data_IF_827265953604
#
_entry.id   IF_827265953604
#
_cell.length_a   1.000
_cell.length_b   1.000
_cell.length_c   1.000
_cell.angle_alpha   90.00
_cell.angle_beta   90.00
_cell.angle_gamma   90.00
#
_symmetry.space_group_name_H-M   'P 1'
#
loop_
_entity.id
_entity.type
_entity.pdbx_description
1 polymer ?
#
# COMPACT_ATOMS: atom_id res chain seq x y z
N UNK A 1 -7.17 3.44 -22.86
CA UNK A 1 -6.61 2.69 -23.39
C UNK A 1 -5.91 2.03 -22.36
N UNK A 2 -6.42 0.70 -22.22
CA UNK A 2 -5.40 -0.02 -21.79
C UNK A 2 -4.29 -0.75 -21.88
N UNK A 3 -3.35 -0.52 -21.25
CA UNK A 3 -1.87 -0.51 -21.70
C UNK A 3 -1.26 -2.16 -21.20
N UNK A 4 -0.76 -2.73 -21.81
CA UNK A 4 -0.43 -3.92 -21.70
C UNK A 4 1.23 -4.02 -20.91
N UNK A 5 0.98 -4.15 -19.54
CA UNK A 5 2.44 -4.39 -18.62
C UNK A 5 3.17 -5.41 -19.50
N UNK A 6 4.87 -5.82 -19.69
CA UNK A 6 5.62 -6.77 -20.10
C UNK A 6 6.19 -7.19 -18.65
N UNK A 7 6.55 -8.36 -18.16
CA UNK A 7 6.87 -8.84 -17.19
C UNK A 7 8.14 -7.70 -16.42
N UNK A 8 8.27 -7.24 -15.64
CA UNK A 8 9.41 -6.61 -14.95
C UNK A 8 9.36 -4.88 -15.00
N UNK A 9 8.36 -4.34 -15.65
CA UNK A 9 7.99 -3.53 -15.87
C UNK A 9 7.10 -2.76 -14.32
N UNK A 10 6.94 -1.78 -13.76
CA UNK A 10 6.56 -0.77 -13.02
C UNK A 10 5.03 -0.75 -13.17
N UNK A 11 4.61 -1.71 -12.57
CA UNK A 11 3.04 -1.25 -12.79
C UNK A 11 2.47 -0.08 -12.00
N UNK A 12 2.97 0.51 -10.90
CA UNK A 12 2.57 1.24 -10.50
C UNK A 12 3.00 1.63 -9.09
N UNK A 13 3.52 2.83 -8.58
CA UNK A 13 3.91 3.32 -7.14
C UNK A 13 2.84 3.36 -6.14
N UNK A 14 3.01 2.54 -4.88
CA UNK A 14 2.09 2.68 -3.88
C UNK A 14 3.31 3.38 -2.86
N UNK A 15 2.73 5.16 -3.17
CA UNK A 15 3.02 5.74 -2.31
C UNK A 15 1.68 6.59 -1.67
N UNK A 16 2.36 6.80 -0.60
CA UNK A 16 1.53 8.19 0.42
C UNK A 16 2.59 8.46 1.66
N UNK A 17 1.87 9.42 2.60
CA UNK A 17 2.56 9.51 3.41
C UNK A 17 3.16 8.24 4.77
N UNK A 18 4.35 8.32 5.57
CA UNK A 18 4.92 7.45 6.19
C UNK A 18 4.27 7.43 7.59
N UNK A 19 3.91 7.10 8.48
CA UNK A 19 3.22 6.56 9.37
C UNK A 19 4.22 5.80 10.27
N UNK A 20 3.93 6.01 12.08
CA UNK A 20 4.84 5.08 12.43
C UNK A 20 3.16 3.73 13.07
N UNK A 21 3.62 2.89 12.78
CA UNK A 21 3.21 1.63 13.12
C UNK A 21 1.78 1.63 13.86
N UNK A 22 2.36 2.54 15.63
CA UNK A 22 1.72 3.08 16.34
C UNK A 22 0.68 3.90 16.41
N UNK A 23 0.95 4.43 15.75
CA UNK A 23 -0.10 5.73 15.10
C UNK A 23 -1.30 4.74 14.42
N UNK A 24 -0.70 4.60 13.28
CA UNK A 24 -1.50 4.16 12.45
C UNK A 24 -2.36 2.72 13.07
N UNK A 25 -2.46 2.15 14.21
CA UNK A 25 -3.13 1.35 14.75
C UNK A 25 -4.03 1.86 15.69
N UNK A 26 -3.42 3.24 16.12
CA UNK A 26 -4.71 4.17 16.82
C UNK A 26 -5.81 4.39 16.32
N UNK A 27 -5.10 5.28 14.89
CA UNK A 27 -6.48 5.90 13.81
C UNK A 27 -7.41 4.96 13.36
N UNK A 28 -6.75 3.44 13.03
CA UNK A 28 -7.72 2.55 12.88
C UNK A 28 -8.44 1.87 13.25
N UNK A 29 -8.30 1.90 14.91
CA UNK A 29 -9.17 1.73 16.22
C UNK A 29 -9.80 2.86 16.54
N UNK A 30 -9.86 4.31 16.20
CA UNK A 30 -10.58 5.40 16.76
C UNK A 30 -11.48 5.59 15.49
N UNK A 31 -10.89 5.62 14.06
CA UNK A 31 -11.64 6.34 13.04
C UNK A 31 -12.14 5.44 12.05
N UNK A 32 -11.72 4.29 12.02
CA UNK A 32 -11.80 3.49 10.66
C UNK A 32 -12.63 1.98 11.24
N UNK A 33 -12.84 2.29 12.19
CA UNK A 33 -13.36 0.91 13.23
C UNK A 33 -14.48 0.31 12.14
N UNK A 34 -14.43 -0.93 11.83
CA UNK A 34 -15.66 -1.49 10.88
C UNK A 34 -15.14 -1.33 9.62
N UNK A 35 -14.01 -0.79 9.81
CA UNK A 35 -13.62 -0.62 7.69
C UNK A 35 -13.39 -2.34 7.74
N UNK A 36 -13.74 -2.46 6.68
CA UNK A 36 -13.76 -4.07 5.55
C UNK A 36 -12.19 -4.02 4.71
N UNK A 37 -11.90 -2.91 4.18
CA UNK A 37 -10.72 -2.48 3.40
C UNK A 37 -9.06 -2.08 4.53
N UNK A 38 -8.29 -2.54 3.49
CA UNK A 38 -7.19 -2.25 4.34
C UNK A 38 -6.17 -1.65 3.29
N UNK A 39 -5.67 -0.30 3.70
CA UNK A 39 -4.92 0.11 2.78
C UNK A 39 -3.67 0.69 3.76
N UNK A 40 -2.96 -0.07 4.52
CA UNK A 40 -1.99 0.26 5.25
C UNK A 40 -1.28 -0.59 4.11
N UNK A 41 0.81 -0.26 4.51
CA UNK A 41 1.80 -1.22 3.49
C UNK A 41 2.74 -1.16 4.63
N UNK A 42 3.03 -1.87 5.27
CA UNK A 42 4.46 -2.00 5.82
C UNK A 42 5.59 -1.61 5.55
N UNK A 43 6.59 -0.60 5.92
CA UNK A 43 7.72 -0.55 5.63
C UNK A 43 8.67 -1.59 6.19
N UNK A 44 8.66 -1.10 7.49
CA UNK A 44 9.50 -1.96 8.44
C UNK A 44 8.84 -2.04 9.63
N UNK A 45 9.33 -2.67 10.74
CA UNK A 45 8.89 -3.25 12.00
C UNK A 45 8.17 -1.81 12.71
N UNK A 46 8.69 -0.75 12.42
CA UNK A 46 8.16 0.80 12.83
C UNK A 46 7.38 1.89 12.07
N UNK A 47 7.38 1.17 10.46
CA UNK A 47 6.72 1.83 9.71
C UNK A 47 5.52 1.39 8.88
N UNK A 48 4.57 2.30 8.28
CA UNK A 48 3.67 2.18 7.37
C UNK A 48 3.35 3.16 6.23
N UNK A 49 3.14 2.97 5.17
CA UNK A 49 2.42 3.94 4.39
C UNK A 49 1.05 3.63 4.27
N UNK A 50 0.48 4.86 4.55
CA UNK A 50 -1.25 4.32 4.94
C UNK A 50 -1.87 5.41 3.99
N UNK A 51 -2.00 4.65 2.79
CA UNK A 51 -3.29 5.25 1.63
C UNK A 51 -4.63 5.04 1.98
N UNK A 52 -4.95 5.28 2.96
CA UNK A 52 -6.83 5.01 3.32
C UNK A 52 -7.19 6.24 2.51
N UNK A 53 -7.14 7.70 3.54
CA UNK A 53 -7.13 8.86 2.91
C UNK A 53 -7.16 9.38 1.78
N UNK A 54 -5.48 9.39 1.70
CA UNK A 54 -4.99 9.83 0.35
C UNK A 54 -4.46 8.63 -0.42
N UNK A 55 -4.07 8.68 -1.88
CA UNK A 55 -3.29 7.66 -2.26
C UNK A 55 -3.69 6.84 -3.76
N UNK A 56 -2.19 6.88 -4.24
CA UNK A 56 -2.40 6.47 -6.19
C UNK A 56 -3.35 4.85 -6.34
N UNK A 57 -3.32 4.50 -7.60
CA UNK A 57 -4.36 3.57 -7.91
C UNK A 57 -3.91 2.29 -7.79
N UNK A 58 -2.56 2.05 -7.21
CA UNK A 58 -1.85 0.81 -6.63
C UNK A 58 -2.34 0.26 -5.46
N UNK A 59 -3.40 1.81 -4.51
CA UNK A 59 -4.03 1.25 -3.31
C UNK A 59 -5.03 0.16 -3.35
N UNK A 60 -5.82 0.18 -4.44
CA UNK A 60 -6.82 -0.99 -5.19
C UNK A 60 -6.06 -2.34 -5.76
N UNK A 61 -5.11 -2.31 -5.58
CA UNK A 61 -4.56 -3.96 -5.94
C UNK A 61 -5.05 -4.84 -4.24
N UNK A 62 -5.46 -5.78 -4.94
CA UNK A 62 -6.07 -6.81 -4.36
C UNK A 62 -4.84 -8.22 -3.85
N UNK A 63 -5.50 -8.67 -2.88
CA UNK A 63 -4.14 -10.17 -2.46
C UNK A 63 -4.75 -10.82 -3.55
N UNK A 64 -3.93 -11.54 -3.98
CA UNK A 64 -4.40 -13.35 -4.97
C UNK A 64 -3.25 -14.31 -4.54
N UNK A 65 -3.93 -15.66 -4.50
CA UNK A 65 -2.92 -16.45 -3.93
C UNK A 65 -1.77 -17.34 -5.39
N UNK A 66 -1.91 -16.37 -6.48
CA UNK A 66 -1.04 -16.82 -7.58
C UNK A 66 -1.23 -15.21 -8.03
N UNK A 67 -0.27 -14.01 -7.18
CA UNK A 67 -0.18 -13.10 -7.79
C UNK A 67 0.70 -13.10 -9.32
N UNK A 68 0.26 -11.30 -10.18
CA UNK A 68 0.76 -11.12 -11.38
C UNK A 68 2.27 -10.00 -11.22
N UNK A 69 1.47 -9.40 -9.69
CA UNK A 69 2.24 -8.52 -9.21
C UNK A 69 3.44 -8.53 -8.46
N UNK A 70 4.61 -7.89 -7.77
CA UNK A 70 5.07 -8.05 -6.62
C UNK A 70 5.15 -6.67 -6.12
N UNK A 71 5.75 -6.40 -4.85
CA UNK A 71 5.66 -4.88 -4.29
C UNK A 71 7.14 -5.29 -3.76
N UNK A 72 8.16 -4.26 -4.38
CA UNK A 72 9.58 -4.05 -4.21
C UNK A 72 9.88 -2.72 -3.68
N UNK A 73 10.56 -2.63 -2.28
CA UNK A 73 10.79 -1.14 -1.72
C UNK A 73 12.23 -0.80 -2.93
N UNK A 74 12.64 0.61 -3.22
CA UNK A 74 13.44 0.88 -3.64
C UNK A 74 13.83 2.32 -2.60
N UNK A 75 14.93 2.28 -1.81
CA UNK A 75 15.63 3.25 -1.43
C UNK A 75 16.53 3.99 -2.59
N UNK A 76 16.74 5.58 -2.58
CA UNK A 76 17.57 5.90 -3.51
C UNK A 76 18.85 5.93 -2.59
N UNK A 77 20.12 5.58 -3.44
CA UNK A 77 21.29 5.55 -3.26
C UNK A 77 21.64 7.18 -2.98
#
# INVERSE_FOLDING_TARGET
MDQFLVRGETAANYQHERWSSRLTKRVLNKEFKGSTNYYGMSLTKGEVIDARACGGIARFANHGCNPNCVVERWEGS
#
